data_IF_291612052737
#
_entry.id   IF_291612052737
#
_cell.length_a   1.000
_cell.length_b   1.000
_cell.length_c   1.000
_cell.angle_alpha   90.00
_cell.angle_beta   90.00
_cell.angle_gamma   90.00
#
_symmetry.space_group_name_H-M   'P 1'
#
loop_
_entity.id
_entity.type
_entity.pdbx_description
1 polymer ?
#
# COMPACT_ATOMS: atom_id res chain seq x y z
N UNK A 1 -28.16 26.05 -75.89
CA UNK A 1 -26.42 25.13 -75.07
C UNK A 1 -25.40 25.96 -74.53
N UNK A 2 -24.91 25.69 -73.72
CA UNK A 2 -23.40 26.33 -73.37
C UNK A 2 -23.86 26.60 -71.65
N UNK A 3 -23.14 25.92 -70.66
CA UNK A 3 -23.33 26.44 -69.30
C UNK A 3 -21.96 27.07 -68.87
N UNK A 4 -22.16 27.89 -68.56
CA UNK A 4 -21.17 28.66 -67.14
C UNK A 4 -19.59 27.94 -67.10
N UNK A 5 -18.80 29.32 -66.42
CA UNK A 5 -17.54 29.10 -66.08
C UNK A 5 -17.47 29.17 -64.67
N UNK A 6 -16.78 28.69 -63.66
CA UNK A 6 -16.78 28.87 -62.47
C UNK A 6 -16.39 30.14 -61.59
N UNK A 7 -16.74 30.74 -61.10
CA UNK A 7 -16.39 31.67 -59.50
C UNK A 7 -16.09 31.10 -58.34
N UNK A 8 -15.17 31.41 -58.13
CA UNK A 8 -14.61 30.81 -56.70
C UNK A 8 -15.71 32.01 -55.40
N UNK A 9 -16.12 31.65 -54.67
CA UNK A 9 -16.79 32.38 -53.20
C UNK A 9 -16.32 31.40 -52.17
N UNK A 10 -15.73 31.89 -51.40
CA UNK A 10 -15.64 31.11 -49.88
C UNK A 10 -16.63 32.04 -48.61
N UNK A 11 -17.34 31.67 -47.99
CA UNK A 11 -17.81 31.65 -47.04
C UNK A 11 -18.50 30.67 -46.68
N UNK A 12 -18.75 30.23 -45.43
CA UNK A 12 -18.49 30.85 -44.06
C UNK A 12 -18.53 29.43 -43.26
N UNK A 13 -17.79 29.69 -41.86
CA UNK A 13 -17.87 29.37 -40.67
C UNK A 13 -16.93 30.15 -39.59
N UNK A 14 -17.49 30.93 -38.85
CA UNK A 14 -16.78 31.55 -37.49
C UNK A 14 -18.13 31.62 -36.63
N UNK A 15 -18.17 30.69 -35.68
CA UNK A 15 -19.15 30.76 -34.83
C UNK A 15 -18.78 31.06 -33.65
N UNK A 16 -19.32 32.30 -33.60
CA UNK A 16 -19.18 32.95 -32.00
C UNK A 16 -17.89 33.08 -30.70
N UNK A 17 -17.91 33.86 -30.40
CA UNK A 17 -17.03 34.47 -29.06
C UNK A 17 -18.07 34.97 -28.15
N UNK A 18 -17.92 34.03 -26.94
CA UNK A 18 -18.50 34.14 -25.90
C UNK A 18 -17.75 33.93 -24.44
N UNK A 19 -17.78 35.28 -23.80
CA UNK A 19 -16.82 35.26 -22.51
C UNK A 19 -17.52 34.22 -21.31
N UNK A 20 -16.49 33.56 -20.56
CA UNK A 20 -16.81 33.00 -19.27
C UNK A 20 -17.80 33.83 -18.33
N UNK A 21 -18.80 32.56 -17.89
CA UNK A 21 -19.21 33.03 -16.58
C UNK A 21 -18.43 32.65 -15.24
N UNK A 22 -18.62 33.42 -14.46
CA UNK A 22 -17.80 33.42 -13.30
C UNK A 22 -19.16 32.91 -12.47
N UNK A 23 -19.03 31.43 -11.58
CA UNK A 23 -20.01 31.46 -10.31
C UNK A 23 -19.52 30.85 -8.82
N UNK A 24 -19.47 31.79 -8.24
CA UNK A 24 -18.98 31.38 -7.31
C UNK A 24 -20.35 30.53 -6.19
N UNK A 25 -19.99 29.83 -5.23
CA UNK A 25 -20.95 29.34 -3.97
C UNK A 25 -21.07 28.15 -4.51
N UNK A 26 -21.45 26.97 -3.06
CA UNK A 26 -21.03 27.02 -1.85
C UNK A 26 -20.25 25.74 -0.78
N UNK A 27 -19.28 25.97 0.02
CA UNK A 27 -18.91 24.72 1.21
C UNK A 27 -19.94 23.88 1.42
N UNK A 28 -19.50 22.48 1.76
CA UNK A 28 -20.09 21.72 2.37
C UNK A 28 -19.25 21.13 2.67
N UNK A 29 -19.14 21.62 4.41
CA UNK A 29 -18.49 20.97 5.61
C UNK A 29 -18.96 19.76 5.72
N UNK A 30 -17.81 18.41 5.89
CA UNK A 30 -18.51 17.23 6.26
C UNK A 30 -16.78 16.39 6.62
N UNK A 31 -16.30 17.11 8.28
CA UNK A 31 -15.38 16.81 8.80
C UNK A 31 -15.18 15.36 8.93
N UNK A 32 -14.16 14.79 8.69
CA UNK A 32 -13.41 13.89 9.47
C UNK A 32 -11.58 13.23 9.03
N UNK A 33 -11.05 14.27 9.49
CA UNK A 33 -9.45 13.98 9.91
C UNK A 33 -9.83 13.16 11.64
N UNK A 34 -9.21 12.17 11.70
CA UNK A 34 -8.81 11.40 12.89
C UNK A 34 -7.23 11.92 12.30
N UNK A 35 -6.52 12.97 12.68
CA UNK A 35 -5.01 12.85 13.30
C UNK A 35 -4.58 12.10 14.42
N UNK A 36 -4.22 10.91 14.05
CA UNK A 36 -3.78 9.83 16.07
C UNK A 36 -1.97 10.37 15.36
N UNK A 37 -1.18 10.84 16.05
CA UNK A 37 0.19 11.01 16.65
C UNK A 37 1.07 10.04 15.52
N UNK A 38 2.46 10.84 15.36
CA UNK A 38 3.32 11.89 16.05
C UNK A 38 3.67 11.05 16.89
N UNK A 39 4.80 10.32 16.80
CA UNK A 39 6.06 11.08 16.29
C UNK A 39 7.31 9.57 15.97
N UNK A 40 7.94 9.97 14.63
CA UNK A 40 9.67 9.73 15.05
C UNK A 40 10.05 10.07 13.52
N UNK A 41 11.14 11.29 13.96
CA UNK A 41 11.74 12.34 12.62
C UNK A 41 12.93 11.53 11.53
N UNK A 42 12.72 10.49 11.05
CA UNK A 42 14.04 9.50 10.45
C UNK A 42 13.47 9.41 8.83
N UNK A 43 11.95 9.96 8.74
CA UNK A 43 11.70 9.25 6.91
C UNK A 43 11.83 11.14 6.16
N UNK A 44 12.25 11.26 5.40
CA UNK A 44 12.31 12.40 4.94
C UNK A 44 11.85 12.04 3.51
N UNK A 45 10.93 11.93 3.39
CA UNK A 45 9.80 12.02 2.32
C UNK A 45 9.42 13.07 1.40
N UNK A 46 10.40 13.25 0.58
CA UNK A 46 10.57 14.78 -0.24
C UNK A 46 8.89 14.92 -0.65
N UNK A 47 8.43 15.45 -0.01
CA UNK A 47 6.90 16.17 -0.79
C UNK A 47 7.14 16.89 -1.96
N UNK A 48 7.11 16.16 -3.19
CA UNK A 48 7.04 17.10 -4.76
C UNK A 48 5.33 16.52 -5.07
N UNK A 49 4.79 17.56 -5.18
CA UNK A 49 3.09 16.99 -5.86
C UNK A 49 3.67 16.84 -7.69
N UNK A 50 3.71 15.75 -7.82
CA UNK A 50 3.59 15.49 -9.11
C UNK A 50 2.53 14.42 -9.95
N UNK A 51 1.74 15.23 -10.60
CA UNK A 51 0.30 14.23 -10.72
C UNK A 51 0.41 12.94 -11.99
N UNK A 52 1.61 12.57 -12.23
CA UNK A 52 2.24 11.31 -12.90
C UNK A 52 3.15 10.54 -12.68
N UNK A 53 3.06 10.07 -11.77
CA UNK A 53 3.80 8.65 -11.24
C UNK A 53 2.89 7.54 -10.62
N UNK A 54 2.38 6.69 -12.07
CA UNK A 54 2.11 5.21 -10.99
C UNK A 54 3.28 5.15 -10.18
N UNK A 55 2.68 5.13 -8.89
CA UNK A 55 3.73 3.84 -7.96
C UNK A 55 4.07 2.99 -8.37
N UNK A 56 4.80 2.51 -9.22
CA UNK A 56 5.40 1.38 -8.98
C UNK A 56 5.50 0.65 -7.92
N UNK A 57 4.67 -0.24 -7.58
CA UNK A 57 5.24 -1.12 -6.34
C UNK A 57 6.45 -1.47 -6.46
N UNK A 58 7.38 -1.44 -5.11
CA UNK A 58 8.52 -1.48 -4.63
C UNK A 58 8.45 -3.52 -4.80
N UNK A 59 9.30 -4.00 -5.56
CA UNK A 59 9.70 -5.32 -5.24
C UNK A 59 9.81 -5.73 -4.08
N UNK A 60 9.71 -7.23 -3.72
CA UNK A 60 9.72 -7.76 -2.10
C UNK A 60 10.89 -7.83 -1.86
N UNK A 61 11.93 -7.81 -2.55
CA UNK A 61 13.62 -7.27 -2.68
C UNK A 61 14.00 -6.14 -2.03
N UNK A 62 13.45 -4.96 -2.79
CA UNK A 62 13.12 -4.09 -2.25
C UNK A 62 12.52 -3.17 -1.00
N UNK A 63 11.80 -3.80 -0.52
CA UNK A 63 11.07 -3.47 0.49
C UNK A 63 12.15 -4.45 1.45
N UNK A 64 12.48 -5.73 1.11
CA UNK A 64 13.37 -5.89 2.51
C UNK A 64 14.54 -5.31 2.71
N UNK A 65 14.99 -4.40 1.97
CA UNK A 65 16.64 -3.63 1.88
C UNK A 65 16.37 -2.44 2.88
N UNK A 66 15.26 -2.07 2.60
CA UNK A 66 14.66 -1.24 3.82
C UNK A 66 14.96 -1.65 5.57
N UNK A 67 14.36 -2.50 5.69
CA UNK A 67 14.16 -3.37 6.66
C UNK A 67 15.29 -3.53 7.82
N UNK A 68 15.39 -3.57 9.38
CA UNK A 68 15.74 -3.70 10.19
C UNK A 68 17.06 -5.15 10.20
N UNK A 69 17.94 -5.26 10.44
CA UNK A 69 18.41 -6.44 10.52
C UNK A 69 17.63 -7.41 11.64
N UNK A 70 18.18 -8.54 10.82
CA UNK A 70 17.42 -9.60 12.45
C UNK A 70 18.32 -10.83 12.57
N UNK A 71 19.81 -10.35 12.53
CA UNK A 71 20.79 -11.21 12.86
C UNK A 71 20.80 -11.69 14.56
N UNK A 72 20.17 -11.42 15.42
CA UNK A 72 20.17 -11.40 16.72
C UNK A 72 18.48 -12.13 17.07
N UNK A 73 17.83 -12.57 16.33
CA UNK A 73 16.64 -13.22 16.16
C UNK A 73 17.03 -15.20 15.77
N UNK A 74 16.62 -15.62 16.38
CA UNK A 74 16.12 -17.29 16.40
C UNK A 74 15.06 -17.48 15.71
N UNK A 75 13.76 -16.43 16.09
CA UNK A 75 12.52 -16.17 15.07
C UNK A 75 11.51 -15.26 15.41
N UNK A 76 10.30 -15.60 15.14
CA UNK A 76 9.18 -14.65 15.72
C UNK A 76 8.00 -15.39 15.72
N UNK A 77 7.23 -15.46 17.20
CA UNK A 77 5.92 -15.89 17.59
C UNK A 77 4.97 -14.73 16.81
N UNK A 78 3.75 -15.85 16.74
CA UNK A 78 2.20 -14.99 16.21
C UNK A 78 1.59 -15.23 17.46
N UNK A 79 1.23 -14.56 18.37
CA UNK A 79 0.45 -15.21 19.43
C UNK A 79 -1.18 -14.76 19.23
N UNK A 80 -2.02 -15.36 19.20
CA UNK A 80 -3.77 -14.83 19.75
C UNK A 80 -3.80 -14.36 20.55
N UNK A 81 -4.80 -13.73 21.15
CA UNK A 81 -5.37 -13.09 22.53
C UNK A 81 -5.52 -13.45 23.66
N UNK A 82 -5.16 -14.87 23.76
CA UNK A 82 -5.01 -15.21 24.81
C UNK A 82 -3.43 -15.62 25.02
N UNK A 83 -2.52 -15.39 23.62
CA UNK A 83 -0.95 -15.24 24.19
C UNK A 83 -0.88 -16.87 23.54
N UNK A 84 -1.42 -17.68 23.20
CA UNK A 84 -1.27 -18.80 22.87
C UNK A 84 -0.19 -18.38 21.20
N UNK A 85 0.89 -19.12 20.62
CA UNK A 85 1.29 -19.07 19.49
C UNK A 85 0.74 -20.07 18.52
N UNK A 86 0.00 -18.98 17.26
CA UNK A 86 -0.62 -19.82 16.44
C UNK A 86 -0.08 -19.81 15.14
N UNK A 87 1.38 -19.45 15.20
CA UNK A 87 2.29 -19.58 13.82
C UNK A 87 3.67 -19.17 14.56
N UNK A 88 4.80 -19.50 14.44
CA UNK A 88 5.78 -19.35 14.19
C UNK A 88 6.43 -19.25 13.03
N UNK A 89 7.76 -18.73 12.59
CA UNK A 89 8.33 -17.73 11.44
C UNK A 89 9.93 -18.26 12.20
N UNK A 90 10.96 -19.78 11.94
CA UNK A 90 12.20 -19.41 12.05
C UNK A 90 13.10 -18.90 11.73
N UNK A 91 14.27 -18.18 11.99
CA UNK A 91 15.18 -18.12 11.26
C UNK A 91 16.25 -19.24 10.56
N UNK A 92 15.23 -19.61 9.89
CA UNK A 92 16.20 -20.36 8.59
C UNK A 92 16.15 -20.42 7.74
N UNK A 93 17.43 -21.11 6.49
CA UNK A 93 17.19 -20.89 5.08
C UNK A 93 15.79 -20.52 4.83
N UNK A 94 15.66 -19.82 3.66
CA UNK A 94 14.38 -19.77 2.83
C UNK A 94 13.13 -19.05 3.74
N UNK A 95 13.52 -19.16 4.79
CA UNK A 95 12.38 -17.94 5.58
C UNK A 95 12.41 -16.93 5.92
N UNK A 96 14.08 -16.55 5.75
CA UNK A 96 14.59 -14.73 6.58
C UNK A 96 14.07 -13.65 5.92
N UNK A 97 13.32 -14.04 4.34
CA UNK A 97 12.73 -12.64 4.21
C UNK A 97 11.04 -12.59 4.94
N UNK A 98 10.70 -13.65 4.88
CA UNK A 98 9.31 -13.35 5.84
C UNK A 98 9.65 -12.89 7.47
N UNK A 99 10.59 -13.47 8.18
CA UNK A 99 10.81 -12.87 9.36
C UNK A 99 11.59 -11.68 9.43
N UNK A 100 12.21 -11.07 8.49
CA UNK A 100 12.59 -9.94 8.38
C UNK A 100 11.38 -8.82 8.53
N UNK A 101 10.27 -8.99 7.58
CA UNK A 101 8.98 -8.33 6.83
C UNK A 101 8.34 -8.05 8.60
N UNK A 102 8.09 -9.38 9.24
CA UNK A 102 7.14 -9.33 10.47
C UNK A 102 8.11 -8.89 10.94
N UNK A 103 9.19 -8.82 11.48
CA UNK A 103 10.10 -8.04 12.87
C UNK A 103 9.95 -6.32 12.25
N UNK A 104 10.14 -6.31 10.86
CA UNK A 104 9.68 -4.91 10.60
C UNK A 104 8.23 -4.37 11.11
N UNK A 105 6.84 -5.63 10.63
CA UNK A 105 5.76 -5.34 11.09
C UNK A 105 5.91 -5.16 12.90
N UNK A 106 6.12 -5.93 13.34
CA UNK A 106 6.53 -5.78 14.70
C UNK A 106 7.36 -4.44 15.15
N UNK A 107 7.70 -4.00 14.95
CA UNK A 107 8.70 -2.51 15.29
C UNK A 107 7.90 -1.61 15.39
N UNK A 108 7.06 -1.38 13.78
CA UNK A 108 6.52 -0.47 13.20
C UNK A 108 4.94 -0.13 13.56
N UNK A 109 4.41 -1.68 14.35
CA UNK A 109 2.82 -1.49 15.21
C UNK A 109 3.72 -1.90 16.35
N UNK A 110 3.83 -1.70 16.89
CA UNK A 110 3.93 -2.02 18.71
C UNK A 110 3.90 -3.70 18.70
N UNK A 111 4.50 -4.42 17.77
CA UNK A 111 3.98 -5.59 18.62
C UNK A 111 2.44 -6.24 17.97
N UNK A 112 1.31 -5.09 17.43
CA UNK A 112 0.14 -5.68 17.04
C UNK A 112 0.01 -6.38 15.80
N UNK A 113 -0.35 -6.83 15.10
CA UNK A 113 -0.72 -7.67 14.08
C UNK A 113 -1.84 -7.37 13.97
N UNK A 114 -2.87 -6.32 13.78
CA UNK A 114 -3.99 -5.92 13.10
C UNK A 114 -4.45 -5.50 12.10
N UNK A 115 -5.52 -5.21 11.24
CA UNK A 115 -5.86 -5.05 9.58
C UNK A 115 -5.00 -3.89 9.57
N UNK A 116 -4.55 -3.05 9.97
CA UNK A 116 -3.74 -1.85 9.05
C UNK A 116 -1.68 -2.47 9.34
N UNK A 117 -1.51 -3.33 9.92
CA UNK A 117 -0.65 -3.93 9.69
C UNK A 117 -0.84 -5.23 9.27
N UNK A 118 -1.80 -5.62 8.90
CA UNK A 118 -1.94 -6.76 7.89
C UNK A 118 -1.85 -6.74 6.50
N UNK A 119 -2.48 -5.02 6.17
CA UNK A 119 -2.62 -4.80 4.60
C UNK A 119 -0.95 -3.81 4.41
N UNK A 120 -0.36 -2.98 5.65
CA UNK A 120 1.03 -2.53 5.33
C UNK A 120 1.93 -3.89 4.98
N UNK A 121 1.92 -5.65 5.61
CA UNK A 121 2.33 -6.67 5.39
C UNK A 121 2.26 -7.15 3.85
N UNK A 122 0.85 -7.40 3.38
CA UNK A 122 0.79 -7.21 2.29
C UNK A 122 1.26 -6.69 1.04
N UNK A 123 1.49 -5.20 1.66
CA UNK A 123 2.28 -4.15 0.58
C UNK A 123 3.77 -4.60 0.11
N UNK A 124 3.99 -4.94 1.61
CA UNK A 124 5.80 -5.49 1.65
C UNK A 124 5.74 -6.52 0.96
N UNK A 125 4.93 -7.69 0.76
CA UNK A 125 5.10 -9.01 0.00
C UNK A 125 4.53 -8.89 -1.20
N UNK A 126 4.39 -7.75 -1.60
CA UNK A 126 4.49 -7.25 -3.56
C UNK A 126 4.14 -8.01 -3.97
N UNK A 127 4.94 -8.76 -5.16
CA UNK A 127 4.57 -9.60 -5.72
C UNK A 127 4.04 -11.12 -5.52
N UNK A 128 4.86 -11.27 -4.32
CA UNK A 128 3.93 -12.77 -4.17
C UNK A 128 2.49 -12.61 -3.61
N UNK A 129 1.77 -11.60 -3.54
CA UNK A 129 0.59 -11.31 -2.84
C UNK A 129 -0.55 -12.16 -3.50
N UNK A 130 -0.05 -11.96 -5.38
CA UNK A 130 -0.66 -12.35 -6.49
C UNK A 130 -1.14 -13.81 -6.20
N UNK A 131 0.21 -14.40 -6.07
CA UNK A 131 0.36 -16.14 -6.22
C UNK A 131 -0.52 -16.73 -4.92
N UNK A 132 -0.37 -16.31 -3.65
CA UNK A 132 -1.24 -16.58 -2.86
C UNK A 132 -2.80 -16.03 -2.42
N UNK A 133 -2.86 -15.04 -3.72
CA UNK A 133 -4.54 -14.89 -3.41
C UNK A 133 -5.27 -15.76 -4.39
N UNK A 134 -4.41 -16.59 -5.43
CA UNK A 134 -4.94 -17.55 -6.44
C UNK A 134 -4.65 -18.97 -5.96
N UNK A 135 -3.38 -19.09 -5.21
CA UNK A 135 -3.25 -20.77 -4.14
C UNK A 135 -3.61 -20.53 -2.84
N UNK A 136 -4.75 -20.60 -1.92
CA UNK A 136 -4.74 -20.54 -0.69
C UNK A 136 -4.18 -21.28 0.24
N UNK A 137 -3.27 -21.19 1.24
CA UNK A 137 -2.55 -22.27 2.14
C UNK A 137 -1.15 -22.51 1.52
N UNK A 138 -0.73 -22.30 -0.11
CA UNK A 138 0.57 -21.98 -0.44
C UNK A 138 1.13 -21.14 0.09
N UNK A 139 0.89 -20.13 0.65
CA UNK A 139 2.34 -19.20 1.17
C UNK A 139 1.37 -18.87 2.88
N UNK A 140 1.57 -19.86 3.83
CA UNK A 140 1.07 -19.70 5.26
C UNK A 140 1.22 -17.98 5.82
N UNK A 141 2.26 -17.14 5.84
CA UNK A 141 2.37 -15.88 6.55
C UNK A 141 1.55 -14.95 5.38
N UNK A 142 1.81 -15.22 3.97
CA UNK A 142 0.83 -14.02 3.58
C UNK A 142 -0.42 -14.22 3.86
N UNK A 143 -0.65 -16.19 3.72
CA UNK A 143 -2.27 -16.35 3.96
C UNK A 143 -3.04 -15.78 5.70
N UNK A 144 -1.82 -15.95 6.52
CA UNK A 144 -2.16 -15.46 7.92
C UNK A 144 -2.62 -13.68 7.56
N UNK A 145 -1.96 -13.04 6.75
CA UNK A 145 -1.91 -11.86 6.47
C UNK A 145 -3.46 -11.53 6.31
N UNK A 146 -3.71 -11.86 5.06
CA UNK A 146 -4.86 -11.98 4.45
C UNK A 146 -5.97 -12.13 5.03
N UNK A 147 -5.85 -13.36 5.99
CA UNK A 147 -7.11 -13.64 7.05
C UNK A 147 -7.25 -12.55 8.04
N UNK A 148 -5.86 -11.79 8.53
CA UNK A 148 -5.53 -10.97 10.07
C UNK A 148 -6.64 -9.63 9.35
N UNK A 149 -6.08 -9.16 7.81
CA UNK A 149 -6.93 -8.17 7.19
C UNK A 149 -8.37 -8.55 7.12
N UNK A 150 -8.98 -9.39 6.85
CA UNK A 150 -10.23 -9.52 6.38
C UNK A 150 -11.44 -10.28 7.94
N UNK A 151 -10.33 -10.99 9.40
CA UNK A 151 -11.03 -11.67 10.43
C UNK A 151 -11.40 -10.53 11.28
N UNK A 152 -10.71 -9.21 10.89
CA UNK A 152 -10.90 -8.04 11.70
C UNK A 152 -9.98 -8.86 13.30
N UNK A 153 -9.47 -10.10 13.36
CA UNK A 153 -8.73 -10.79 14.43
C UNK A 153 -7.47 -9.49 14.74
N UNK A 154 -7.02 -9.62 16.17
CA UNK A 154 -5.54 -8.69 16.55
C UNK A 154 -4.74 -10.09 17.12
N UNK A 155 -3.96 -10.19 16.48
CA UNK A 155 -2.63 -11.28 17.62
C UNK A 155 -1.36 -10.14 17.38
N UNK A 156 -0.45 -10.78 18.47
CA UNK A 156 0.31 -10.36 18.78
C UNK A 156 2.01 -10.78 17.60
N UNK A 157 2.83 -10.25 17.60
CA UNK A 157 4.09 -9.99 16.70
C UNK A 157 5.24 -9.94 18.12
N UNK A 158 5.98 -11.36 18.21
CA UNK A 158 6.93 -11.44 19.20
C UNK A 158 8.30 -12.17 19.09
N UNK A 159 8.94 -11.24 18.82
CA UNK A 159 10.11 -11.28 18.08
C UNK A 159 11.06 -12.29 19.35
N UNK A 160 11.89 -13.91 18.80
CA UNK A 160 12.66 -14.21 19.66
C UNK A 160 13.81 -14.47 19.21
N UNK A 161 14.97 -13.70 20.97
CA UNK A 161 15.99 -13.87 20.51
C UNK A 161 17.06 -14.81 20.27
N UNK A 162 18.20 -14.87 19.90
CA UNK A 162 19.43 -16.18 19.55
C UNK A 162 19.77 -16.73 20.75
#
# INVERSE_FOLDING_TARGET
>A
MGFRRPFYSGLTLNQDKATKPQTVQIVRQGEATPYWFKVNPLYKVFFVENPMLERTPMSFQDNLAAMPDIGHLSGLDILDAQGKAVHHIPNAPGKQGSLKLYNALALNFGGKLDAAAAAQGLDWFAEHVADAQANPGKHPNIDLLLQVKNGNCSLVLKPVEA
#
